data_IF_870046357179
#
_entry.id   IF_870046357179
#
_cell.length_a   1.000
_cell.length_b   1.000
_cell.length_c   1.000
_cell.angle_alpha   90.00
_cell.angle_beta   90.00
_cell.angle_gamma   90.00
#
_symmetry.space_group_name_H-M   'P 1'
#
loop_
_entity.id
_entity.type
_entity.pdbx_description
1 polymer ?
#
# COMPACT_ATOMS: atom_id res chain seq x y z
N UNK A 1 -27.49 -17.96 5.64
CA UNK A 1 -26.26 -18.30 6.69
C UNK A 1 -25.20 -17.97 5.73
N UNK A 2 -25.09 -17.87 4.68
CA UNK A 2 -23.74 -17.88 3.65
C UNK A 2 -23.08 -16.51 4.57
N UNK A 3 -23.68 -15.43 4.36
CA UNK A 3 -23.05 -14.08 4.27
C UNK A 3 -22.30 -13.75 5.46
N UNK A 4 -22.91 -14.40 7.34
CA UNK A 4 -22.05 -14.26 8.09
C UNK A 4 -20.87 -15.14 8.24
N UNK A 5 -20.89 -16.66 7.29
CA UNK A 5 -19.57 -17.21 7.14
C UNK A 5 -18.25 -16.59 6.21
N UNK A 6 -19.14 -16.06 4.80
CA UNK A 6 -18.15 -15.44 4.00
C UNK A 6 -17.24 -14.08 4.84
N UNK A 7 -18.00 -13.13 5.52
CA UNK A 7 -17.62 -11.83 6.02
C UNK A 7 -16.41 -12.40 7.24
N UNK A 8 -16.92 -13.92 8.02
CA UNK A 8 -15.60 -13.99 9.10
C UNK A 8 -14.35 -14.29 8.40
N UNK A 9 -14.57 -15.32 7.46
CA UNK A 9 -13.36 -15.46 6.53
C UNK A 9 -12.60 -14.75 6.23
N UNK A 10 -13.05 -13.63 5.38
CA UNK A 10 -12.68 -12.51 4.73
C UNK A 10 -12.14 -11.58 5.64
N UNK A 11 -12.90 -11.50 7.03
CA UNK A 11 -12.04 -11.20 7.97
C UNK A 11 -11.10 -11.56 8.38
N UNK A 12 -10.92 -12.67 8.73
CA UNK A 12 -9.80 -13.93 9.04
C UNK A 12 -8.48 -13.89 8.30
N UNK A 13 -9.13 -13.29 6.59
CA UNK A 13 -8.01 -13.61 5.48
C UNK A 13 -7.16 -12.05 5.42
N UNK A 14 -8.11 -10.98 6.11
CA UNK A 14 -7.55 -9.65 6.26
C UNK A 14 -6.65 -9.47 7.37
N UNK A 15 -6.89 -10.03 8.39
CA UNK A 15 -5.89 -10.25 9.30
C UNK A 15 -4.56 -10.96 8.98
N UNK A 16 -4.58 -12.36 8.54
CA UNK A 16 -3.79 -12.61 8.36
C UNK A 16 -2.66 -12.44 6.70
N UNK A 17 -2.87 -11.94 5.67
CA UNK A 17 -2.66 -10.85 4.83
C UNK A 17 -1.71 -9.34 5.32
N UNK A 18 -2.05 -9.40 6.39
CA UNK A 18 -1.72 -7.89 7.22
C UNK A 18 -0.26 -8.35 7.45
N UNK A 19 0.96 -7.20 6.82
CA UNK A 19 2.56 -7.15 7.10
C UNK A 19 2.74 -7.15 8.29
N UNK A 20 2.06 -6.45 9.06
CA UNK A 20 2.37 -5.67 10.66
C UNK A 20 1.40 -6.01 11.89
N UNK A 21 1.58 -6.31 12.62
CA UNK A 21 0.67 -6.56 13.87
C UNK A 21 0.44 -4.93 14.39
N UNK A 22 -0.84 -4.86 14.57
CA UNK A 22 -1.51 -3.57 14.59
C UNK A 22 -1.86 -2.98 16.20
N UNK A 23 -1.71 -2.12 16.53
CA UNK A 23 -2.89 -2.47 17.83
C UNK A 23 -4.54 -2.31 17.79
N UNK A 24 -4.56 -2.63 19.09
CA UNK A 24 -6.40 -2.86 19.00
C UNK A 24 -7.30 -1.87 18.88
N UNK A 25 -6.33 -0.40 19.17
CA UNK A 25 -6.65 0.64 18.76
C UNK A 25 -6.90 1.00 17.17
N UNK A 26 -5.28 1.05 16.93
CA UNK A 26 -5.43 1.28 15.17
C UNK A 26 -6.67 0.44 14.23
N UNK A 27 -6.38 -1.05 14.66
CA UNK A 27 -7.47 -2.11 13.72
C UNK A 27 -8.90 -1.59 14.08
N UNK A 28 -9.55 -0.78 15.31
CA UNK A 28 -10.89 -0.28 15.38
C UNK A 28 -10.80 0.67 14.72
N UNK A 29 -10.01 1.34 14.38
CA UNK A 29 -10.48 3.13 13.60
C UNK A 29 -10.26 2.39 12.01
N UNK A 30 -10.00 1.06 11.31
CA UNK A 30 -10.04 0.93 10.01
C UNK A 30 -10.94 0.72 9.33
N UNK A 31 -11.23 1.40 8.33
CA UNK A 31 -12.45 1.70 7.56
C UNK A 31 -13.01 0.58 6.61
N UNK A 32 -12.47 -0.21 6.28
CA UNK A 32 -12.48 -1.84 5.71
C UNK A 32 -13.03 -2.57 6.50
N UNK A 33 -12.83 -2.68 7.76
CA UNK A 33 -13.85 -3.95 8.55
C UNK A 33 -15.27 -3.18 8.79
N UNK A 34 -15.47 -1.98 9.06
CA UNK A 34 -16.22 -1.67 9.00
C UNK A 34 -17.43 -1.15 7.63
N UNK A 35 -16.24 -1.28 6.53
CA UNK A 35 -16.98 -1.27 5.20
C UNK A 35 -17.99 -2.52 4.85
N UNK A 36 -16.97 -3.40 5.42
CA UNK A 36 -17.74 -4.84 5.04
C UNK A 36 -18.35 -5.34 6.17
N UNK A 37 -18.64 -4.83 6.79
CA UNK A 37 -19.46 -5.14 8.24
C UNK A 37 -20.87 -4.19 7.72
N UNK A 38 -20.33 -3.22 6.92
CA UNK A 38 -21.81 -2.29 6.64
C UNK A 38 -22.49 -3.00 5.22
N UNK A 39 -21.56 -3.41 3.94
CA UNK A 39 -21.95 -4.50 3.04
C UNK A 39 -22.85 -5.62 3.07
N UNK A 40 -22.10 -6.47 4.32
CA UNK A 40 -22.66 -7.94 4.64
C UNK A 40 -24.37 -7.37 5.45
N UNK A 41 -24.58 -6.60 6.24
CA UNK A 41 -25.61 -5.91 6.85
C UNK A 41 -26.54 -6.01 5.90
N UNK A 42 -26.38 -5.36 4.47
CA UNK A 42 -27.56 -5.16 3.37
C UNK A 42 -27.64 -6.78 3.21
N UNK A 43 -27.27 -7.72 3.51
CA UNK A 43 -27.74 -9.21 3.08
C UNK A 43 -28.22 -9.22 1.22
N UNK A 44 -27.47 -8.39 0.47
CA UNK A 44 -27.86 -8.83 -1.19
C UNK A 44 -26.90 -9.82 -1.77
N UNK A 45 -27.74 -10.63 -2.39
CA UNK A 45 -26.59 -11.28 -3.38
C UNK A 45 -25.23 -10.61 -3.73
N UNK A 46 -25.64 -9.67 -4.30
CA UNK A 46 -24.33 -8.95 -4.69
C UNK A 46 -23.20 -8.48 -3.50
N UNK A 47 -23.75 -8.12 -1.99
CA UNK A 47 -23.20 -7.78 -0.93
C UNK A 47 -21.96 -9.28 -0.89
N UNK A 48 -22.90 -10.38 -0.96
CA UNK A 48 -22.09 -11.49 -0.93
C UNK A 48 -20.88 -11.80 -1.72
N UNK A 49 -21.19 -11.54 -3.36
CA UNK A 49 -20.72 -11.76 -4.41
C UNK A 49 -18.98 -10.86 -4.07
N UNK A 50 -19.41 -9.96 -3.38
CA UNK A 50 -18.15 -8.49 -3.27
C UNK A 50 -17.35 -8.98 -1.93
N UNK A 51 -17.98 -9.81 -1.00
CA UNK A 51 -17.37 -10.41 0.01
C UNK A 51 -16.45 -11.40 -0.55
N UNK A 52 -16.58 -12.50 -1.12
CA UNK A 52 -16.21 -13.49 -1.37
C UNK A 52 -15.26 -13.01 -2.56
N UNK A 53 -15.44 -12.23 -3.60
CA UNK A 53 -14.30 -12.05 -4.15
C UNK A 53 -12.79 -10.97 -3.91
N UNK A 54 -13.24 -10.65 -2.23
CA UNK A 54 -12.34 -9.74 -1.56
C UNK A 54 -11.77 -10.59 -1.05
N UNK A 55 -12.39 -11.88 -0.30
CA UNK A 55 -11.48 -13.13 0.52
C UNK A 55 -11.16 -13.63 -0.88
N UNK A 56 -11.43 -14.29 -1.90
CA UNK A 56 -9.66 -14.73 -2.75
C UNK A 56 -9.02 -13.56 -3.21
N UNK A 57 -9.12 -12.57 -3.24
CA UNK A 57 -8.01 -12.00 -3.85
C UNK A 57 -7.07 -11.52 -2.55
N UNK A 58 -7.66 -11.68 -1.01
CA UNK A 58 -6.69 -11.76 -0.06
C UNK A 58 -6.22 -12.92 0.46
N UNK A 59 -6.54 -13.84 -0.09
CA UNK A 59 -5.91 -15.23 -0.02
C UNK A 59 -4.92 -15.31 -1.23
N UNK A 60 -5.10 -14.71 -2.52
CA UNK A 60 -4.11 -14.75 -3.52
C UNK A 60 -2.91 -13.63 -3.09
N UNK A 61 -3.46 -13.03 -2.46
CA UNK A 61 -2.02 -11.95 -2.01
C UNK A 61 -1.29 -12.87 -1.12
N UNK A 62 -1.71 -13.22 -0.30
CA UNK A 62 -0.61 -13.80 0.89
C UNK A 62 -0.14 -14.82 0.27
N UNK A 63 -0.93 -16.02 -0.79
CA UNK A 63 -0.25 -17.16 -1.27
C UNK A 63 0.94 -16.52 -2.17
N UNK A 64 0.79 -15.09 -3.06
CA UNK A 64 2.00 -14.43 -3.94
C UNK A 64 2.59 -14.54 -3.19
N UNK A 65 2.75 -13.56 -2.43
CA UNK A 65 3.89 -13.22 -1.43
C UNK A 65 4.86 -14.48 -1.12
N UNK A 66 4.01 -15.36 -0.27
CA UNK A 66 4.97 -16.37 0.31
C UNK A 66 5.39 -17.14 -1.08
N UNK A 67 4.90 -17.22 -2.29
CA UNK A 67 5.69 -17.73 -3.47
C UNK A 67 6.72 -17.36 -3.94
N UNK A 68 6.65 -15.57 -3.65
CA UNK A 68 8.04 -14.73 -4.14
C UNK A 68 8.93 -15.24 -3.24
N UNK A 69 8.54 -15.26 -1.93
CA UNK A 69 9.52 -15.62 -0.96
C UNK A 69 10.69 -16.94 -0.83
N UNK A 70 9.93 -17.58 -1.60
CA UNK A 70 10.39 -19.17 -1.77
C UNK A 70 10.91 -18.59 -3.00
N UNK A 71 10.23 -18.80 -4.12
CA UNK A 71 11.08 -19.15 -5.34
C UNK A 71 11.93 -17.57 -5.91
N UNK A 72 11.68 -16.17 -5.81
CA UNK A 72 12.56 -15.32 -6.03
C UNK A 72 13.19 -14.52 -5.10
N UNK A 73 13.83 -14.58 -4.10
CA UNK A 73 14.58 -14.60 -3.22
C UNK A 73 14.84 -12.91 -3.47
N UNK A 74 15.33 -12.82 -4.88
CA UNK A 74 16.16 -11.63 -5.71
C UNK A 74 14.51 -10.22 -5.43
N UNK A 75 13.70 -10.91 -5.41
CA UNK A 75 12.15 -10.09 -5.30
C UNK A 75 12.06 -8.47 -4.36
N UNK A 76 12.44 -7.66 -4.83
CA UNK A 76 12.21 -6.29 -4.43
C UNK A 76 13.53 -6.26 -3.83
N UNK A 77 14.86 -6.77 -4.20
CA UNK A 77 16.18 -6.71 -4.17
C UNK A 77 17.07 -5.46 -4.96
N UNK A 78 17.51 -4.69 -4.81
CA UNK A 78 18.20 -3.26 -5.64
C UNK A 78 18.73 -4.13 -6.71
N UNK A 79 19.23 -3.20 -7.93
CA UNK A 79 19.96 -3.92 -8.52
C UNK A 79 21.38 -4.34 -8.81
N UNK A 80 22.31 -3.77 -7.87
CA UNK A 80 23.54 -3.83 -7.15
C UNK A 80 23.12 -5.59 -6.24
N UNK A 81 21.97 -5.78 -5.70
CA UNK A 81 22.13 -6.91 -4.84
C UNK A 81 21.70 -7.76 -6.03
N UNK A 82 20.78 -7.80 -6.90
CA UNK A 82 20.64 -8.98 -8.13
C UNK A 82 21.53 -9.18 -8.73
N UNK A 83 22.09 -8.39 -9.08
CA UNK A 83 23.52 -8.77 -10.02
C UNK A 83 24.83 -9.72 -8.82
N UNK A 84 24.68 -9.40 -7.67
CA UNK A 84 25.39 -9.93 -6.24
C UNK A 84 24.88 -11.13 -6.14
N UNK A 85 23.54 -11.56 -5.95
CA UNK A 85 22.93 -13.16 -5.88
C UNK A 85 23.24 -13.77 -7.37
N UNK A 86 22.98 -12.90 -8.48
CA UNK A 86 23.07 -14.03 -9.72
C UNK A 86 25.01 -14.33 -9.61
N UNK A 87 26.24 -13.74 -9.60
CA UNK A 87 26.73 -13.80 -9.25
C UNK A 87 27.47 -14.76 -8.23
N UNK A 88 27.10 -15.04 -7.12
CA UNK A 88 27.14 -15.62 -6.51
C UNK A 88 26.37 -17.19 -6.37
N UNK A 89 25.70 -17.05 -7.94
CA UNK A 89 24.73 -18.45 -8.40
C UNK A 89 25.76 -19.24 -8.73
N UNK A 90 26.44 -18.64 -9.86
CA UNK A 90 27.65 -19.08 -10.36
C UNK A 90 28.77 -19.12 -10.01
N UNK A 91 28.94 -18.90 -9.03
CA UNK A 91 30.24 -19.48 -7.91
C UNK A 91 31.10 -17.96 -8.05
N UNK A 92 31.50 -16.76 -8.52
CA UNK A 92 31.88 -16.08 -8.83
C UNK A 92 31.73 -14.55 -7.79
N UNK A 93 32.57 -14.14 -7.59
CA UNK A 93 32.60 -12.95 -6.52
C UNK A 93 32.26 -11.34 -7.80
N UNK A 94 31.18 -10.55 -7.27
CA UNK A 94 31.19 -9.47 -8.03
C UNK A 94 32.31 -8.37 -7.90
N UNK A 95 32.85 -8.00 -9.24
CA UNK A 95 34.01 -7.02 -8.73
C UNK A 95 33.44 -5.56 -8.63
N UNK A 96 35.06 -5.24 -7.53
CA UNK A 96 34.25 -3.88 -6.74
C UNK A 96 33.50 -2.86 -7.53
N UNK A 97 33.88 -2.54 -8.75
CA UNK A 97 33.42 -1.67 -9.88
C UNK A 97 32.13 -1.80 -9.97
N UNK A 98 31.49 -2.64 -9.97
CA UNK A 98 29.97 -3.24 -10.36
C UNK A 98 28.95 -3.06 -8.66
N UNK A 99 29.98 -3.39 -7.45
CA UNK A 99 29.70 -2.56 -6.53
C UNK A 99 29.70 -1.53 -6.18
N UNK A 100 29.10 -0.39 -6.96
CA UNK A 100 29.01 1.18 -6.23
C UNK A 100 28.32 1.42 -5.98
N UNK A 101 28.41 2.20 -4.43
CA UNK A 101 27.71 1.88 -3.39
C UNK A 101 26.75 3.04 -3.18
N UNK A 102 25.72 2.87 -3.08
CA UNK A 102 24.52 3.73 -1.99
C UNK A 102 24.41 5.25 -2.77
N UNK A 103 24.83 5.06 -4.20
CA UNK A 103 24.70 6.93 -4.84
C UNK A 103 23.69 7.09 -5.47
N UNK A 104 23.51 5.78 -6.13
CA UNK A 104 22.59 5.56 -7.85
C UNK A 104 20.87 5.37 -7.26
N UNK A 105 21.03 4.58 -5.68
CA UNK A 105 19.29 4.39 -5.35
C UNK A 105 19.12 5.83 -4.59
N UNK A 106 19.40 6.13 -3.87
CA UNK A 106 19.82 7.50 -3.00
C UNK A 106 19.54 8.70 -3.87
N UNK A 107 20.10 8.59 -4.93
CA UNK A 107 19.83 9.62 -5.86
C UNK A 107 17.97 9.67 -6.51
N UNK A 108 17.88 8.52 -6.47
CA UNK A 108 16.59 8.00 -7.26
C UNK A 108 15.55 8.46 -6.24
N UNK A 109 15.90 7.47 -5.25
CA UNK A 109 14.76 8.13 -3.29
C UNK A 109 14.78 9.59 -3.14
N UNK A 110 15.82 10.23 -3.23
CA UNK A 110 15.62 11.92 -3.09
C UNK A 110 15.22 12.64 -4.15
N UNK A 111 14.96 12.16 -5.91
CA UNK A 111 14.72 12.83 -6.18
C UNK A 111 13.35 12.13 -6.69
N UNK A 112 12.80 11.59 -5.75
CA UNK A 112 11.27 10.91 -5.93
C UNK A 112 10.73 11.94 -4.98
N UNK A 113 11.75 11.90 -3.89
CA UNK A 113 11.20 13.11 -2.45
C UNK A 113 11.10 14.19 -3.09
N UNK A 114 11.60 14.66 -3.57
CA UNK A 114 11.83 15.84 -4.02
C UNK A 114 10.25 16.38 -4.74
N UNK A 115 10.21 15.61 -5.48
CA UNK A 115 8.51 14.97 -6.54
C UNK A 115 7.53 15.14 -5.56
N UNK A 116 8.01 14.41 -4.33
CA UNK A 116 6.56 14.20 -3.65
C UNK A 116 6.53 15.97 -2.53
N UNK A 117 7.68 16.39 -2.21
CA UNK A 117 7.90 17.46 -1.72
C UNK A 117 6.99 18.98 -2.50
N UNK A 118 7.51 18.90 -3.67
CA UNK A 118 6.89 19.95 -4.91
C UNK A 118 5.09 19.78 -4.86
N UNK A 119 5.21 18.50 -4.89
CA UNK A 119 3.36 18.25 -5.47
C UNK A 119 2.49 18.90 -3.48
N UNK A 120 3.23 18.37 -2.89
CA UNK A 120 3.26 19.28 -1.25
C UNK A 120 2.49 20.89 -1.34
N UNK A 121 4.06 21.03 -1.71
CA UNK A 121 3.96 22.62 -2.00
C UNK A 121 3.03 23.25 -2.76
N UNK A 122 2.26 22.51 -3.99
CA UNK A 122 1.61 22.83 -4.98
C UNK A 122 0.46 23.00 -4.17
N UNK A 123 0.03 21.85 -3.73
CA UNK A 123 -1.27 21.67 -2.66
C UNK A 123 -1.51 22.93 -1.74
N UNK A 124 -0.57 23.31 -1.21
CA UNK A 124 -0.42 24.19 -0.18
C UNK A 124 -0.73 25.81 -0.87
N UNK A 125 -0.52 26.08 -1.73
CA UNK A 125 -0.44 27.20 -2.89
C UNK A 125 -2.21 27.00 -3.15
N UNK A 126 -2.48 26.13 -3.57
CA UNK A 126 -3.96 25.65 -3.96
C UNK A 126 -5.16 25.93 -2.72
N UNK A 127 -4.49 25.93 -1.94
CA UNK A 127 -5.35 25.68 -0.54
C UNK A 127 -5.48 27.26 0.09
N UNK A 128 -4.07 27.88 0.09
CA UNK A 128 -3.60 29.09 0.14
C UNK A 128 -4.74 30.06 -1.05
N UNK A 129 -4.91 29.98 -1.72
CA UNK A 129 -5.32 30.31 -2.88
C UNK A 129 -6.87 30.58 -2.87
N UNK A 130 -7.03 29.39 -2.51
CA UNK A 130 -8.80 28.81 -1.68
C UNK A 130 -9.30 29.68 -0.83
N UNK A 131 -8.33 29.65 0.47
CA UNK A 131 -8.56 30.59 1.52
C UNK A 131 -8.93 31.95 1.43
N UNK A 132 -7.89 32.56 0.40
CA UNK A 132 -8.14 33.83 0.05
C UNK A 132 -9.14 34.42 -0.95
N UNK A 133 -9.75 33.02 -1.33
CA UNK A 133 -11.10 33.49 -1.96
C UNK A 133 -12.33 33.50 -1.46
N UNK A 134 -12.21 32.25 -0.42
CA UNK A 134 -13.24 32.35 0.80
C UNK A 134 -13.74 33.78 1.16
N UNK A 135 -12.28 33.92 2.02
CA UNK A 135 -12.50 35.40 2.81
C UNK A 135 -12.57 36.71 1.73
N UNK A 136 -12.88 36.41 0.29
CA UNK A 136 -12.83 37.61 -0.42
C UNK A 136 -14.46 36.89 -0.54
N UNK A 137 -15.11 35.86 -0.82
CA UNK A 137 -16.75 35.64 -0.70
C UNK A 137 -17.43 36.33 0.85
N UNK A 138 -16.51 35.94 1.65
CA UNK A 138 -17.15 36.63 2.77
C UNK A 138 -16.98 38.22 3.07
N UNK A 139 -16.42 38.49 2.70
CA UNK A 139 -16.37 39.91 2.37
C UNK A 139 -17.29 40.62 1.44
N UNK A 140 -17.69 39.87 0.83
CA UNK A 140 -18.70 40.21 -0.53
C UNK A 140 -19.95 39.78 -0.04
N UNK A 141 -20.27 39.07 0.85
CA UNK A 141 -21.32 38.44 1.21
C UNK A 141 -22.06 39.46 2.60
N UNK A 142 -20.54 40.56 3.28
CA UNK A 142 -21.54 41.07 4.28
C UNK A 142 -21.41 42.64 3.47
N UNK A 143 -22.89 42.76 3.04
CA UNK A 143 -23.85 43.62 2.37
C UNK A 143 -24.93 43.94 2.50
#
# INVERSE_FOLDING_TARGET
MAAKQLLASALAELRLSAVAPRSAAERAHDALPLYLHAVAARETPRAAAVIATLEGTLKAQRIHSELLARYNPTYGSSEAERIRATANMVGWDVPVEYVTPAGADAAGDAAMQQGWEEREASRRKVEARKERYEGVQESWGKK
#
